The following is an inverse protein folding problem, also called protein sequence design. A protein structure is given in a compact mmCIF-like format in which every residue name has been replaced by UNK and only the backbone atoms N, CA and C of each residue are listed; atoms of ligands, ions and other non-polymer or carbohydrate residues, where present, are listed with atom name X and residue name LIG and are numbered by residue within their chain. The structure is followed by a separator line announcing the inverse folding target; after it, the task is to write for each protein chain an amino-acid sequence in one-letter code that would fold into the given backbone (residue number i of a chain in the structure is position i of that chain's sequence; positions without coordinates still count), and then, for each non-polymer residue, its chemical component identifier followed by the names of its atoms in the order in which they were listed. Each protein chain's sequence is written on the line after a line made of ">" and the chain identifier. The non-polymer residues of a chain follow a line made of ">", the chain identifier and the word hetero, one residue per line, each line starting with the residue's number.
data_IF_489528820894
#
_entry.id   IF_489528820894
#
_cell.length_a   1.000
_cell.length_b   1.000
_cell.length_c   1.000
_cell.angle_alpha   90.00
_cell.angle_beta   90.00
_cell.angle_gamma   90.00
#
_symmetry.space_group_name_H-M   'P 1'
#
loop_
_entity.id
_entity.type
_entity.pdbx_description
1 polymer ?
#
# COMPACT_ATOMS: atom_id res chain seq x y z
N UNK A 1 26.73 14.46 -3.74
CA UNK A 1 25.92 14.85 -2.53
C UNK A 1 24.46 15.16 -2.64
N UNK A 2 24.31 16.18 -2.84
CA UNK A 2 22.92 17.63 -3.44
C UNK A 2 22.27 16.29 -4.00
N UNK A 3 22.59 15.44 -5.24
CA UNK A 3 21.14 14.96 -6.20
C UNK A 3 20.53 13.65 -5.41
N UNK A 4 21.19 12.92 -4.43
CA UNK A 4 20.22 12.08 -4.04
C UNK A 4 19.49 12.40 -2.62
N UNK A 5 19.72 13.85 -2.44
CA UNK A 5 18.79 14.20 -1.39
C UNK A 5 17.63 14.81 -2.04
N UNK A 6 17.98 15.58 -2.84
CA UNK A 6 16.79 15.77 -3.91
C UNK A 6 15.70 14.71 -3.95
N UNK A 7 16.28 13.23 -4.52
CA UNK A 7 15.48 12.27 -4.96
C UNK A 7 14.95 11.81 -3.77
N UNK A 8 15.28 11.62 -2.44
CA UNK A 8 14.69 11.50 -1.23
C UNK A 8 13.96 12.66 -0.70
N UNK A 9 13.31 13.78 -0.89
CA UNK A 9 12.13 14.31 -1.58
C UNK A 9 11.34 14.08 -2.49
N UNK A 10 11.75 14.15 -3.79
CA UNK A 10 10.89 13.79 -4.85
C UNK A 10 9.80 12.23 -5.03
N UNK A 11 10.48 11.39 -4.69
CA UNK A 11 10.53 9.96 -4.42
C UNK A 11 9.48 9.87 -3.51
N UNK A 12 9.47 10.00 -2.66
CA UNK A 12 7.77 10.12 -1.52
C UNK A 12 6.64 10.63 -2.18
N UNK A 13 6.64 11.57 -3.03
CA UNK A 13 5.79 12.44 -3.14
C UNK A 13 5.12 11.69 -5.04
N UNK A 14 6.12 11.44 -5.03
CA UNK A 14 5.67 10.91 -6.76
C UNK A 14 4.84 9.31 -6.08
N UNK A 15 5.79 8.78 -4.90
CA UNK A 15 4.85 7.20 -4.82
C UNK A 15 3.72 7.71 -4.30
N UNK A 16 2.94 8.90 -3.38
CA UNK A 16 2.12 9.22 -3.02
C UNK A 16 0.90 9.31 -3.98
N UNK A 17 1.67 10.31 -5.27
CA UNK A 17 0.70 10.29 -6.29
C UNK A 17 0.04 8.85 -7.17
N UNK A 18 1.36 8.24 -6.75
CA UNK A 18 1.07 6.94 -7.60
C UNK A 18 -0.42 5.91 -6.80
N UNK A 19 0.01 5.78 -6.07
CA UNK A 19 -1.18 5.51 -4.66
C UNK A 19 -2.34 6.16 -4.86
N UNK A 20 -2.63 7.62 -4.75
CA UNK A 20 -3.38 8.23 -4.97
C UNK A 20 -4.45 8.34 -6.20
N UNK A 21 -3.54 8.32 -7.47
CA UNK A 21 -4.33 8.09 -8.53
C UNK A 21 -4.68 6.80 -8.94
N UNK A 22 -4.08 5.14 -8.26
CA UNK A 22 -4.49 4.20 -8.03
C UNK A 22 -5.82 3.88 -7.63
N UNK A 23 -5.62 4.20 -6.39
CA UNK A 23 -6.46 4.39 -5.04
C UNK A 23 -8.33 4.41 -5.95
N UNK A 24 -7.97 5.80 -7.02
CA UNK A 24 -9.33 5.27 -7.77
C UNK A 24 -9.87 4.67 -8.40
N UNK A 25 -9.33 3.46 -8.43
CA UNK A 25 -9.92 2.16 -9.39
C UNK A 25 -10.33 1.28 -7.95
N UNK A 26 -11.54 0.88 -7.71
CA UNK A 26 -11.98 0.48 -7.18
C UNK A 26 -13.92 -0.50 -7.66
N UNK A 27 -13.66 -1.67 -7.22
CA UNK A 27 -15.01 -2.69 -7.73
C UNK A 27 -15.93 -2.82 -6.38
N UNK A 28 -16.55 -2.02 -6.51
CA UNK A 28 -17.82 -1.75 -5.36
C UNK A 28 -18.08 -2.93 -5.01
N UNK A 29 -17.77 -4.13 -3.45
CA UNK A 29 -18.86 -5.05 -3.53
C UNK A 29 -18.53 -4.68 -1.83
N UNK A 30 -19.68 -4.86 -1.15
CA UNK A 30 -20.06 -4.66 0.35
C UNK A 30 -19.68 -3.80 1.56
N UNK A 31 -19.21 -3.95 2.27
CA UNK A 31 -18.50 -2.58 3.14
C UNK A 31 -17.41 -2.26 3.16
N UNK A 32 -16.62 -2.84 2.00
CA UNK A 32 -15.30 -2.42 1.89
C UNK A 32 -14.99 -2.71 0.59
N UNK A 33 -14.70 -1.99 -0.29
CA UNK A 33 -14.41 -2.04 -2.07
C UNK A 33 -13.03 -2.67 -1.88
N UNK A 34 -13.28 -3.49 -3.19
CA UNK A 34 -11.80 -4.00 -4.08
C UNK A 34 -11.00 -2.70 -4.22
N UNK A 35 -10.00 -2.38 -3.90
CA UNK A 35 -9.09 -1.51 -4.82
C UNK A 35 -7.81 -1.69 -5.15
N UNK A 36 -7.46 -0.79 -5.94
CA UNK A 36 -5.83 -1.15 -6.60
C UNK A 36 -4.61 -0.20 -5.48
N UNK A 37 -5.17 -0.05 -3.89
CA UNK A 37 -4.58 0.81 -3.35
C UNK A 37 -3.50 -0.25 -2.93
N UNK A 38 -3.66 -1.51 -2.37
CA UNK A 38 -2.87 -2.29 -1.91
C UNK A 38 -1.63 -2.63 -3.00
N UNK A 39 -2.22 -3.14 -4.44
CA UNK A 39 -1.18 -3.36 -5.07
C UNK A 39 -0.06 -1.31 -5.69
N UNK A 40 -1.01 -0.21 -5.50
CA UNK A 40 -0.02 0.71 -5.25
C UNK A 40 0.79 0.93 -4.70
N UNK A 41 0.67 0.53 -2.83
CA UNK A 41 2.04 0.57 -1.64
C UNK A 41 2.28 -0.35 -2.12
N UNK A 42 2.29 -1.52 -2.49
CA UNK A 42 2.67 -2.76 -2.87
C UNK A 42 3.94 -2.40 -3.81
N UNK A 43 3.53 -2.04 -5.21
CA UNK A 43 4.41 -1.42 -5.88
C UNK A 43 5.26 -0.44 -5.52
N UNK A 44 4.74 0.33 -4.99
CA UNK A 44 5.75 1.90 -4.56
C UNK A 44 6.49 0.97 -3.73
N UNK A 45 6.48 0.11 -2.39
CA UNK A 45 7.54 -0.62 -1.81
C UNK A 45 8.29 -1.43 -2.19
N UNK A 46 7.87 -1.96 -3.20
CA UNK A 46 8.78 -2.59 -3.75
C UNK A 46 9.65 -2.03 -4.48
N UNK A 47 9.53 -1.08 -5.05
CA UNK A 47 10.64 -0.41 -6.11
C UNK A 47 11.42 0.82 -5.32
N UNK A 48 10.76 1.46 -4.02
CA UNK A 48 11.62 2.60 -2.98
C UNK A 48 12.11 2.47 -1.94
N UNK A 49 13.35 2.80 -1.99
CA UNK A 49 13.91 2.43 -0.34
C UNK A 49 12.97 2.34 0.73
N UNK A 50 12.99 1.78 2.28
CA UNK A 50 12.22 1.55 2.94
C UNK A 50 11.76 2.85 3.73
N UNK A 51 12.56 3.95 3.80
CA UNK A 51 12.31 5.13 4.33
C UNK A 51 11.42 5.90 3.34
N UNK A 52 12.01 6.10 1.44
CA UNK A 52 10.71 7.08 0.81
C UNK A 52 9.48 6.02 0.76
N UNK A 53 9.40 4.92 0.27
CA UNK A 53 8.17 4.11 0.30
C UNK A 53 7.51 4.39 1.81
N UNK A 54 8.00 3.99 2.54
CA UNK A 54 6.49 4.39 4.39
C UNK A 54 6.86 5.77 4.44
N UNK A 55 7.29 6.95 3.60
CA UNK A 55 6.81 8.37 3.42
C UNK A 55 5.97 8.41 2.70
N UNK A 56 6.18 7.81 1.23
CA UNK A 56 5.16 7.70 0.05
C UNK A 56 3.78 7.28 1.35
N UNK A 57 3.49 6.43 1.85
CA UNK A 57 2.35 5.82 1.93
C UNK A 57 1.90 6.73 3.49
N UNK A 58 2.51 7.30 3.96
CA UNK A 58 2.32 8.40 4.64
C UNK A 58 1.86 9.89 4.68
N UNK A 59 2.56 10.17 3.60
CA UNK A 59 1.97 11.15 2.67
C UNK A 59 0.99 11.02 1.90
N UNK A 60 0.62 9.50 1.35
CA UNK A 60 -0.78 9.46 0.82
C UNK A 60 -1.65 9.60 1.80
N UNK A 61 -1.86 9.01 2.91
CA UNK A 61 -2.57 9.49 4.14
C UNK A 61 -2.80 10.79 4.63
N UNK A 62 -1.32 11.30 4.97
CA UNK A 62 -2.12 13.07 4.86
C UNK A 62 -2.78 13.55 4.40
N UNK A 63 -2.69 13.42 2.55
CA UNK A 63 -2.95 14.46 1.74
C UNK A 63 -4.24 13.95 2.23
N UNK A 64 -4.64 12.65 2.15
CA UNK A 64 -6.05 12.04 2.33
C UNK A 64 -6.68 13.19 3.57
N UNK A 65 -5.96 13.06 4.90
CA UNK A 65 -6.96 13.34 5.84
C UNK A 65 -7.19 14.52 6.04
N UNK A 66 -6.35 15.72 5.23
CA UNK A 66 -6.41 17.45 5.03
C UNK A 66 -7.60 17.32 4.28
N UNK A 67 -7.89 16.48 3.61
CA UNK A 67 -9.38 16.60 2.76
C UNK A 67 -9.35 16.49 1.27
N UNK A 68 -8.26 16.37 0.77
CA UNK A 68 -7.69 15.87 -0.46
C UNK A 68 -8.63 14.49 -1.06
N UNK A 69 -9.29 14.29 -2.25
CA UNK A 69 -10.27 13.05 -2.69
C UNK A 69 -8.85 11.98 -3.19
N UNK A 70 -8.05 11.54 -2.50
CA UNK A 70 -7.35 10.67 -2.76
C UNK A 70 -7.60 9.10 -2.56
N UNK A 71 -8.01 9.01 -1.37
CA UNK A 71 -8.44 7.93 -0.92
C UNK A 71 -9.93 6.84 -2.09
N UNK A 72 -10.10 5.81 -1.97
CA UNK A 72 -10.65 5.02 -2.47
C UNK A 72 -12.18 5.73 -3.11
N UNK A 73 -12.27 5.72 -4.03
CA UNK A 73 -13.43 6.58 -5.21
C UNK A 73 -14.05 7.86 -4.59
N UNK A 74 -12.32 8.97 -4.69
CA UNK A 74 -12.42 9.95 -4.31
C UNK A 74 -12.80 10.42 -2.55
N UNK A 75 -13.10 9.44 -1.97
CA UNK A 75 -12.94 9.75 -0.59
C UNK A 75 -11.74 10.66 0.09
N UNK A 76 -11.91 11.46 0.89
CA UNK A 76 -10.94 12.33 1.95
C UNK A 76 -11.61 12.67 3.49
N UNK A 77 -10.71 13.09 4.23
CA UNK A 77 -11.13 14.13 5.36
C UNK A 77 -10.87 12.90 6.75
N UNK A 78 -10.72 13.38 7.81
CA UNK A 78 -10.12 12.55 8.72
C UNK A 78 -11.65 11.89 9.17
N UNK A 79 -12.23 12.03 8.49
CA UNK A 79 -13.50 11.12 9.26
C UNK A 79 -13.49 9.56 8.47
N UNK A 80 -12.66 9.35 7.80
CA UNK A 80 -12.23 8.05 7.00
C UNK A 80 -11.49 7.41 8.50
N UNK A 81 -10.94 7.66 9.36
CA UNK A 81 -10.02 7.04 10.07
C UNK A 81 -10.83 6.69 11.46
N UNK A 82 -12.04 7.53 11.55
CA UNK A 82 -12.96 6.77 12.40
C UNK A 82 -13.90 5.75 11.74
N UNK A 83 -13.59 5.75 10.21
CA UNK A 83 -14.59 4.56 9.80
C UNK A 83 -14.30 2.99 10.02
N UNK A 84 -14.96 1.82 9.74
CA UNK A 84 -14.80 0.55 9.65
C UNK A 84 -13.91 0.27 8.39
N UNK A 85 -13.24 0.86 7.50
CA UNK A 85 -12.13 0.92 7.04
C UNK A 85 -10.52 1.46 7.25
N UNK A 86 -10.81 2.10 8.59
CA UNK A 86 -9.67 3.19 8.56
C UNK A 86 -8.34 2.30 9.19
N UNK A 87 -8.54 1.07 9.47
CA UNK A 87 -7.59 0.54 10.27
C UNK A 87 -6.66 0.01 8.55
N UNK A 88 -7.07 -0.53 7.79
CA UNK A 88 -6.82 -0.33 6.36
C UNK A 88 -5.62 0.63 5.95
N UNK A 89 -6.49 1.34 5.90
CA UNK A 89 -5.65 2.74 5.51
C UNK A 89 -4.23 2.77 6.49
N UNK A 90 -4.35 2.88 7.70
CA UNK A 90 -3.55 2.94 9.08
C UNK A 90 -2.30 2.12 9.01
N UNK A 91 -2.47 0.54 8.39
CA UNK A 91 -1.48 0.11 7.88
C UNK A 91 -0.60 0.23 6.82
N UNK A 92 -0.97 0.90 5.73
CA UNK A 92 -0.11 1.12 4.78
C UNK A 92 1.45 1.92 4.70
N UNK A 93 1.36 2.58 5.76
CA UNK A 93 3.15 2.90 6.00
C UNK A 93 3.54 1.21 6.88
N UNK A 94 2.88 0.71 7.57
CA UNK A 94 3.89 -0.55 8.03
C UNK A 94 3.68 -1.58 6.45
N UNK A 95 2.84 -2.00 5.88
CA UNK A 95 2.89 -2.42 4.49
C UNK A 95 4.06 -1.92 3.46
N UNK A 96 4.21 -0.72 3.85
CA UNK A 96 5.44 -0.46 2.41
C UNK A 96 6.52 -0.59 3.30
N UNK A 97 7.05 -0.32 4.51
CA UNK A 97 7.61 -0.44 5.40
C UNK A 97 8.68 -2.17 5.21
N UNK A 98 7.61 -3.10 5.54
CA UNK A 98 7.81 -4.25 5.70
C UNK A 98 8.04 -4.93 4.22
N UNK A 99 7.57 -4.77 3.22
CA UNK A 99 8.20 -5.09 1.82
C UNK A 99 8.68 -4.30 1.46
N UNK A 100 9.43 -3.33 1.71
CA UNK A 100 10.41 -2.38 0.99
C UNK A 100 11.38 -3.01 1.79
N UNK A 101 11.53 -3.08 3.26
CA UNK A 101 12.99 -3.83 3.82
C UNK A 101 12.96 -5.22 2.96
N UNK A 102 12.14 -6.23 2.35
CA UNK A 102 12.47 -7.60 2.32
C UNK A 102 12.48 -7.58 0.83
N UNK A 103 12.75 -6.11 -0.40
CA UNK A 103 12.47 -6.37 -1.61
C UNK A 103 13.51 -5.33 -1.59
N UNK A 104 14.92 -6.03 -2.73
CA UNK A 104 15.96 -5.59 -2.79
C UNK A 104 16.12 -5.62 -4.49
N UNK A 105 17.17 -4.97 -5.36
CA UNK A 105 17.20 -5.25 -6.68
C UNK A 105 17.61 -6.47 -7.12
N UNK A 106 17.68 -7.33 -6.16
CA UNK A 106 18.59 -8.66 -6.76
C UNK A 106 17.50 -9.89 -5.77
N UNK A 107 16.27 -9.54 -5.38
CA UNK A 107 15.37 -10.68 -4.63
C UNK A 107 14.99 -11.32 -5.49
N UNK A 108 14.62 -12.40 -5.69
CA UNK A 108 14.19 -13.07 -6.75
C UNK A 108 12.44 -13.04 -6.20
N UNK A 109 11.52 -13.19 -7.44
CA UNK A 109 10.05 -13.27 -7.64
C UNK A 109 9.52 -13.30 -6.62
N UNK A 110 9.76 -15.00 -6.00
CA UNK A 110 8.95 -15.32 -4.80
C UNK A 110 9.28 -14.57 -3.45
N UNK A 111 10.45 -14.16 -3.50
CA UNK A 111 10.43 -13.76 -2.22
C UNK A 111 10.15 -12.25 -2.07
N UNK A 112 10.08 -11.59 -3.24
CA UNK A 112 9.10 -9.86 -3.61
C UNK A 112 7.61 -10.39 -3.29
N UNK A 113 7.39 -11.43 -3.85
CA UNK A 113 5.71 -12.08 -3.74
C UNK A 113 5.69 -12.59 -1.97
N UNK A 114 6.76 -13.08 -1.19
CA UNK A 114 6.21 -13.17 0.21
C UNK A 114 6.55 -11.93 1.12
N UNK A 115 7.47 -11.27 0.30
CA UNK A 115 7.70 -9.63 1.24
C UNK A 115 6.13 -8.72 1.16
N UNK A 116 5.32 -8.82 -0.15
CA UNK A 116 3.94 -8.36 -0.44
C UNK A 116 3.27 -9.23 0.38
N UNK A 117 3.52 -10.30 0.46
CA UNK A 117 1.70 -10.98 1.42
C UNK A 117 2.32 -10.85 2.73
N UNK A 118 3.62 -10.55 3.41
CA UNK A 118 3.81 -10.08 4.51
C UNK A 118 3.34 -8.78 5.24
N UNK A 119 3.46 -8.01 4.10
CA UNK A 119 3.40 -6.64 4.45
C UNK A 119 1.66 -6.41 4.29
N UNK A 120 0.90 -7.19 3.31
CA UNK A 120 -0.11 -6.85 3.01
C UNK A 120 -0.91 -8.24 4.14
N UNK A 121 -0.87 -8.74 4.84
CA UNK A 121 -1.25 -9.53 6.24
C UNK A 121 -1.42 -8.18 7.41
N UNK A 122 -0.59 -7.71 7.70
CA UNK A 122 -0.68 -6.21 8.31
C UNK A 122 -1.75 -5.27 8.21
N UNK A 123 -1.77 -5.23 6.75
CA UNK A 123 -3.24 -4.26 6.00
C UNK A 123 -4.47 -5.27 6.72
N UNK A 124 -4.45 -6.54 6.59
CA UNK A 124 -5.84 -7.52 7.26
C UNK A 124 -6.09 -7.34 8.32
N UNK A 125 -5.11 -7.42 9.13
CA UNK A 125 -5.07 -7.47 10.70
C UNK A 125 -5.74 -5.86 11.15
N UNK A 126 -5.08 -4.94 10.98
CA UNK A 126 -5.67 -3.43 10.80
C UNK A 126 -7.13 -3.33 10.29
N UNK A 127 -7.48 -3.94 9.46
CA UNK A 127 -8.71 -3.85 8.49
C UNK A 127 -9.60 -4.16 9.69
N UNK A 128 -9.73 -5.88 9.95
CA UNK A 128 -10.16 -6.64 10.88
C UNK A 128 -10.72 -5.52 12.04
N UNK A 129 -9.47 -5.77 12.86
CA UNK A 129 -9.40 -5.04 13.94
C UNK A 129 -10.62 -3.65 13.96
N UNK A 130 -10.72 -2.71 12.73
CA UNK A 130 -11.41 -1.46 12.89
C UNK A 130 -12.69 -1.56 12.14
N UNK A 131 -12.91 -3.16 11.26
CA UNK A 131 -14.28 -3.04 11.36
C UNK A 131 -14.72 -3.59 12.43
N UNK A 132 -13.90 -4.39 13.22
CA UNK A 132 -14.74 -5.05 14.60
C UNK A 132 -14.84 -3.49 15.93
N UNK A 133 -13.82 -3.21 15.97
CA UNK A 133 -13.72 -2.15 17.10
C UNK A 133 -15.00 -1.06 16.31
N UNK A 134 -14.87 -0.57 15.34
CA UNK A 134 -15.30 0.78 14.44
C UNK A 134 -16.33 0.56 14.03
N UNK A 135 -16.61 -0.67 13.26
CA UNK A 135 -17.86 -0.82 12.60
C UNK A 135 -18.79 -1.58 13.38
N UNK A 136 -18.40 -1.56 14.64
CA UNK A 136 -18.96 -2.91 15.49
C UNK A 136 -19.79 -4.13 14.89
N UNK A 137 -18.63 -4.69 14.44
CA UNK A 137 -19.30 -5.93 13.59
C UNK A 137 -18.50 -6.75 14.58
N UNK A 138 -19.15 -8.12 14.79
CA UNK A 138 -18.77 -9.32 15.21
C UNK A 138 -17.20 -9.99 14.58
N UNK A 139 -16.49 -10.60 15.54
CA UNK A 139 -14.84 -11.25 14.78
C UNK A 139 -15.28 -12.18 13.38
N UNK A 140 -16.07 -12.90 13.53
CA UNK A 140 -16.23 -13.74 12.42
C UNK A 140 -17.05 -13.18 11.18
N UNK A 141 -17.77 -11.80 11.20
CA UNK A 141 -18.27 -11.01 10.95
C UNK A 141 -17.02 -10.30 9.80
N UNK A 142 -16.31 -9.69 10.81
CA UNK A 142 -15.18 -8.90 10.42
C UNK A 142 -14.20 -9.84 9.38
N UNK A 143 -13.54 -10.44 10.11
CA UNK A 143 -12.85 -11.87 9.08
C UNK A 143 -13.57 -11.88 7.72
N UNK A 144 -15.20 -12.96 7.71
CA UNK A 144 -16.08 -12.61 6.30
C UNK A 144 -15.71 -11.88 5.48
N UNK A 145 -15.85 -10.56 6.04
CA UNK A 145 -16.47 -9.04 5.19
C UNK A 145 -14.84 -9.18 4.87
N UNK A 146 -13.95 -8.81 5.85
CA UNK A 146 -12.10 -7.80 5.93
C UNK A 146 -11.76 -8.41 4.93
N UNK A 147 -11.49 -10.11 5.13
CA UNK A 147 -10.43 -10.56 4.70
C UNK A 147 -10.63 -11.51 3.16
N UNK A 148 -12.30 -12.41 3.28
CA UNK A 148 -12.37 -13.47 2.76
C UNK A 148 -12.54 -12.84 1.16
N UNK A 149 -13.21 -11.60 0.66
CA UNK A 149 -13.15 -11.50 -0.88
C UNK A 149 -11.93 -10.68 -1.16
N UNK A 150 -11.22 -10.86 -0.09
CA UNK A 150 -9.57 -9.89 -0.79
C UNK A 150 -8.45 -10.98 -1.05
N UNK A 151 -8.70 -11.66 -0.49
CA UNK A 151 -7.34 -13.09 -0.26
C UNK A 151 -7.41 -13.02 -1.75
N UNK A 152 -7.77 -13.96 -2.73
CA UNK A 152 -7.48 -13.68 -4.28
C UNK A 152 -7.24 -12.52 -5.00
N UNK A 153 -8.06 -11.32 -4.99
CA UNK A 153 -7.39 -10.40 -5.49
C UNK A 153 -6.01 -9.63 -5.22
N UNK A 154 -5.58 -10.15 -3.93
CA UNK A 154 -4.67 -9.38 -3.18
C UNK A 154 -3.59 -10.50 -3.55
N UNK A 155 -3.62 -11.59 -3.73
CA UNK A 155 -2.54 -12.46 -4.18
C UNK A 155 -2.29 -12.90 -5.68
N UNK A 156 -3.32 -11.91 -6.28
CA UNK A 156 -2.88 -11.41 -7.78
C UNK A 156 -2.63 -10.33 -7.92
N UNK A 157 -2.65 -9.62 -7.30
CA UNK A 157 -1.72 -7.81 -6.47
C UNK A 157 -0.16 -8.16 -6.33
N UNK A 158 0.25 -9.00 -5.66
CA UNK A 158 1.09 -9.12 -5.01
C UNK A 158 2.06 -10.20 -5.86
N UNK A 159 1.52 -11.18 -6.82
CA UNK A 159 2.01 -11.50 -7.83
C UNK A 159 2.60 -10.91 -8.88
N UNK A 160 1.97 -9.67 -9.80
CA UNK A 160 1.77 -8.88 -10.56
C UNK A 160 2.76 -7.44 -10.05
N UNK A 161 2.93 -7.51 -9.03
CA UNK A 161 3.88 -6.56 -7.91
C UNK A 161 5.33 -6.98 -8.19
N UNK A 162 5.17 -8.45 -7.93
CA UNK A 162 6.63 -8.98 -7.80
C UNK A 162 7.29 -9.38 -9.35
N UNK A 163 6.58 -9.49 -10.24
CA UNK A 163 7.15 -9.89 -12.12
C UNK A 163 6.97 -8.54 -12.17
N UNK A 164 6.45 -7.46 -12.39
CA UNK A 164 6.85 -6.30 -12.72
C UNK A 164 8.28 -5.49 -11.86
N UNK A 165 8.74 -5.56 -10.64
CA UNK A 165 9.48 -4.58 -10.01
C UNK A 165 10.60 -5.35 -10.46
N UNK A 166 10.83 -6.74 -10.92
CA UNK A 166 12.44 -6.91 -11.66
C UNK A 166 12.74 -5.71 -12.39
N UNK A 167 11.77 -5.97 -13.30
CA UNK A 167 12.34 -5.41 -15.09
C UNK A 167 12.06 -3.98 -14.74
N UNK A 168 11.46 -4.04 -14.14
CA UNK A 168 11.74 -1.98 -13.29
C UNK A 168 12.92 -1.52 -12.66
N UNK A 169 13.49 -2.11 -11.56
CA UNK A 169 14.81 -2.30 -10.96
C UNK A 169 15.66 -2.27 -11.82
N UNK A 170 15.58 -3.36 -12.93
CA UNK A 170 16.41 -3.48 -13.77
C UNK A 170 16.83 -2.45 -14.81
N UNK A 171 15.69 -1.65 -14.82
CA UNK A 171 15.92 -0.38 -15.94
C UNK A 171 16.40 1.00 -14.86
N UNK A 172 16.13 0.50 -13.93
CA UNK A 172 16.68 2.13 -13.00
C UNK A 172 18.03 1.51 -12.38
N UNK A 173 18.23 0.40 -12.61
CA UNK A 173 19.67 0.13 -11.95
C UNK A 173 20.86 1.12 -12.18
N UNK A 174 20.75 1.92 -13.74
CA UNK A 174 21.94 2.68 -13.62
C UNK A 174 22.09 3.95 -13.04
N UNK A 175 20.77 4.50 -11.76
CA UNK A 175 20.77 5.43 -11.31
C UNK A 175 21.32 5.43 -10.10
N UNK A 176 22.04 5.97 -9.53
CA UNK A 176 22.44 6.37 -8.16
C UNK A 176 21.77 6.05 -6.97
N UNK A 177 20.50 6.06 -7.07
CA UNK A 177 19.81 6.02 -6.06
C UNK A 177 19.15 4.50 -5.75
N UNK A 178 18.85 3.65 -6.73
CA UNK A 178 19.07 2.43 -6.98
C UNK A 178 19.83 1.51 -6.85
N UNK A 179 21.17 2.33 -6.46
CA UNK A 179 22.56 0.74 -6.23
C UNK A 179 22.51 0.98 -5.19
#
# INVERSE_FOLDING_TARGET
>A
MTQNRTLSLILPAFGAAIIAALAQIIIPIGAVPITLQTFAVGLVAAVLKPREATLAATLYLILGAIGLPVFAGGGGGLQTFFGPSAGYLLAYPFFALVTSVLTHANTPIWKSFLAFVLGDSLVFVGGILSLHFLGKMGWSAAVAVGLTPFIIPDLLKGLIVALVTKPVLKALKNHSYFN
#
